data_IF_287056700400
#
_entry.id   IF_287056700400
#
_cell.length_a   1.000
_cell.length_b   1.000
_cell.length_c   1.000
_cell.angle_alpha   90.00
_cell.angle_beta   90.00
_cell.angle_gamma   90.00
#
_symmetry.space_group_name_H-M   'P 1'
#
loop_
_entity.id
_entity.type
_entity.pdbx_description
1 polymer ?
#
# COMPACT_ATOMS: atom_id res chain seq x y z
N UNK A 1 -2.11 -15.36 -7.55
CA UNK A 1 -2.41 -15.57 -8.83
C UNK A 1 -1.31 -16.45 -9.03
N UNK A 2 -1.94 -17.63 -9.86
CA UNK A 2 -0.94 -18.67 -10.26
C UNK A 2 -0.46 -18.16 -11.23
N UNK A 3 0.91 -18.15 -11.43
CA UNK A 3 1.92 -17.81 -12.87
C UNK A 3 1.72 -18.73 -13.67
N UNK A 4 1.84 -18.38 -15.12
CA UNK A 4 1.28 -19.35 -15.88
C UNK A 4 2.74 -20.11 -16.34
N UNK A 5 2.83 -21.32 -16.50
CA UNK A 5 4.09 -22.13 -16.48
C UNK A 5 5.51 -21.71 -17.64
N UNK A 6 4.26 -21.14 -18.82
CA UNK A 6 5.47 -20.49 -20.28
C UNK A 6 5.70 -18.80 -19.24
N UNK A 7 5.51 -18.45 -18.35
CA UNK A 7 5.73 -17.33 -17.55
C UNK A 7 7.01 -17.85 -16.80
N UNK A 8 6.93 -18.31 -16.24
CA UNK A 8 8.11 -19.00 -15.27
C UNK A 8 9.17 -19.55 -15.98
N UNK A 9 9.34 -20.37 -17.28
CA UNK A 9 9.93 -20.93 -17.90
C UNK A 9 10.71 -19.02 -18.57
N UNK A 10 10.25 -18.55 -18.74
CA UNK A 10 10.94 -17.48 -19.90
C UNK A 10 11.50 -16.82 -18.53
N UNK A 11 10.81 -16.56 -17.09
CA UNK A 11 11.74 -15.85 -16.13
C UNK A 11 13.38 -16.73 -15.67
N UNK A 12 13.03 -17.95 -15.43
CA UNK A 12 14.47 -19.42 -15.11
C UNK A 12 14.75 -19.17 -16.35
N UNK A 13 14.74 -18.74 -17.90
CA UNK A 13 15.72 -18.43 -18.96
C UNK A 13 16.43 -16.90 -18.58
N UNK A 14 15.55 -16.25 -18.25
CA UNK A 14 16.47 -14.47 -17.95
C UNK A 14 16.94 -14.68 -16.88
N UNK A 15 16.70 -15.03 -15.57
CA UNK A 15 17.84 -15.18 -14.80
C UNK A 15 18.70 -16.09 -14.61
N UNK A 16 18.98 -17.12 -15.41
CA UNK A 16 20.16 -17.94 -15.84
C UNK A 16 21.01 -16.77 -17.31
N UNK A 17 20.79 -16.44 -17.93
CA UNK A 17 21.39 -15.04 -18.36
C UNK A 17 21.87 -14.34 -17.51
N UNK A 18 21.38 -13.52 -16.46
CA UNK A 18 21.77 -12.39 -15.41
C UNK A 18 22.81 -13.08 -14.77
N UNK A 19 22.77 -14.80 -14.67
CA UNK A 19 23.78 -14.88 -13.63
C UNK A 19 23.08 -14.87 -12.27
N UNK A 20 22.11 -14.92 -11.72
CA UNK A 20 21.21 -14.20 -10.89
C UNK A 20 21.57 -15.61 -9.95
N UNK A 21 21.54 -16.85 -10.70
CA UNK A 21 21.95 -18.18 -9.42
C UNK A 21 20.40 -18.59 -9.04
N UNK A 22 19.58 -17.70 -8.96
CA UNK A 22 18.22 -17.67 -8.16
C UNK A 22 16.78 -17.73 -9.60
N UNK A 23 16.05 -18.05 -9.72
CA UNK A 23 14.93 -17.67 -10.18
C UNK A 23 14.33 -16.23 -9.69
N UNK A 24 14.36 -15.14 -10.36
CA UNK A 24 14.31 -13.88 -10.03
C UNK A 24 12.57 -13.33 -10.69
N UNK A 25 11.75 -13.37 -9.45
CA UNK A 25 10.41 -13.33 -9.35
C UNK A 25 10.46 -11.84 -9.87
N UNK A 26 11.38 -11.07 -9.33
CA UNK A 26 11.38 -9.36 -9.71
C UNK A 26 11.11 -8.90 -11.66
N UNK A 27 11.26 -9.82 -12.41
CA UNK A 27 11.25 -9.67 -14.25
C UNK A 27 9.61 -10.50 -13.92
N UNK A 28 8.86 -10.40 -13.37
CA UNK A 28 7.64 -10.27 -13.50
C UNK A 28 6.65 -8.76 -12.88
N UNK A 29 7.00 -8.75 -12.48
CA UNK A 29 7.05 -7.54 -11.66
C UNK A 29 7.23 -6.07 -12.58
N UNK A 30 8.76 -5.98 -12.44
CA UNK A 30 9.60 -5.19 -13.76
C UNK A 30 8.74 -4.93 -15.26
N UNK A 31 8.08 -3.85 -15.33
CA UNK A 31 7.23 -3.27 -16.10
C UNK A 31 8.07 -2.46 -17.25
N UNK A 32 8.92 -1.55 -16.92
CA UNK A 32 10.07 -1.02 -17.65
C UNK A 32 10.97 -1.74 -17.86
N UNK A 33 11.64 -1.63 -19.42
CA UNK A 33 12.77 -2.05 -19.92
C UNK A 33 14.10 -1.40 -19.02
N UNK A 34 13.88 -0.39 -18.50
CA UNK A 34 15.17 0.62 -17.41
C UNK A 34 14.96 0.02 -16.20
N UNK A 35 14.19 -0.45 -15.77
CA UNK A 35 13.51 -1.37 -14.19
C UNK A 35 14.73 -2.92 -14.78
N UNK A 36 14.48 -3.36 -14.74
CA UNK A 36 15.49 -4.75 -15.75
C UNK A 36 16.40 -4.41 -16.05
N UNK A 37 16.77 -3.44 -16.72
CA UNK A 37 18.29 -3.18 -17.19
C UNK A 37 19.16 -2.58 -16.04
N UNK A 38 18.36 -2.04 -14.52
CA UNK A 38 19.15 -1.19 -13.57
C UNK A 38 18.85 -2.19 -12.55
N UNK A 39 17.47 -3.22 -12.20
CA UNK A 39 17.67 -3.95 -10.86
C UNK A 39 16.77 -3.05 -9.91
N UNK A 40 16.02 -2.09 -10.39
CA UNK A 40 15.66 -1.31 -9.32
C UNK A 40 14.24 -0.93 -10.14
N UNK A 41 13.25 -0.05 -9.02
CA UNK A 41 11.81 0.37 -8.90
C UNK A 41 12.23 1.92 -9.68
N UNK A 42 11.16 2.50 -10.93
CA UNK A 42 11.44 3.64 -11.43
C UNK A 42 10.34 4.09 -11.29
N UNK A 43 8.92 3.66 -11.87
CA UNK A 43 7.48 3.94 -11.69
C UNK A 43 6.95 2.91 -10.83
N UNK A 44 5.63 3.95 -10.63
CA UNK A 44 4.82 3.09 -9.60
C UNK A 44 4.44 1.83 -10.27
N UNK A 45 3.97 0.80 -9.85
CA UNK A 45 3.61 -0.09 -10.57
C UNK A 45 2.40 -0.78 -9.64
N UNK A 46 1.00 -0.91 -10.01
CA UNK A 46 0.18 -1.15 -9.42
C UNK A 46 -0.38 -2.90 -9.41
N UNK A 47 -0.40 -3.76 -8.65
CA UNK A 47 -0.36 -5.58 -8.60
C UNK A 47 -2.13 -5.72 -7.62
N UNK A 48 -2.91 -6.41 -8.03
CA UNK A 48 -3.99 -7.19 -7.66
C UNK A 48 -3.57 -8.50 -7.50
N UNK A 49 -4.47 -8.62 -6.39
CA UNK A 49 -4.29 -9.85 -5.92
C UNK A 49 -5.18 -10.35 -4.53
N UNK A 50 -6.33 -11.40 -4.46
CA UNK A 50 -6.92 -11.61 -3.57
C UNK A 50 -6.70 -13.12 -3.20
N UNK A 51 -7.25 -12.64 -1.95
CA UNK A 51 -7.09 -14.05 -0.84
C UNK A 51 -8.51 -14.65 -0.78
N UNK A 52 -8.93 -15.16 0.14
CA UNK A 52 -10.79 -15.63 0.23
C UNK A 52 -11.32 -14.38 0.98
N UNK A 53 -10.52 -14.08 1.71
CA UNK A 53 -10.85 -13.17 2.85
C UNK A 53 -10.83 -11.71 2.61
N UNK A 54 -10.06 -11.05 1.81
CA UNK A 54 -9.34 -9.96 1.33
C UNK A 54 -9.17 -9.89 -0.22
N UNK A 55 -9.69 -8.53 -0.95
CA UNK A 55 -8.77 -7.96 -1.86
C UNK A 55 -7.80 -6.91 -1.64
N UNK A 56 -6.49 -7.29 -2.65
CA UNK A 56 -5.24 -6.41 -2.02
C UNK A 56 -5.03 -5.76 -3.25
N UNK A 57 -5.04 -4.26 -3.18
CA UNK A 57 -3.88 -3.26 -3.97
C UNK A 57 -2.77 -3.28 -3.90
N UNK A 58 -1.44 -3.98 -4.28
CA UNK A 58 -0.28 -3.25 -4.27
C UNK A 58 0.29 -2.11 -5.02
N UNK A 59 0.87 -1.28 -4.71
CA UNK A 59 1.55 0.07 -4.98
C UNK A 59 2.91 -0.05 -4.98
N UNK A 60 3.41 -0.63 -5.79
CA UNK A 60 5.16 -0.92 -5.73
C UNK A 60 5.38 0.37 -6.32
N UNK A 61 6.51 1.41 -5.15
CA UNK A 61 6.90 2.21 -4.97
C UNK A 61 8.80 2.23 -5.15
N UNK A 62 9.12 2.94 -5.73
CA UNK A 62 10.53 3.06 -6.22
C UNK A 62 11.10 3.80 -4.54
N UNK A 63 12.24 3.12 -3.84
CA UNK A 63 12.78 3.45 -2.90
C UNK A 63 13.80 4.29 -3.24
N UNK A 64 14.47 4.55 -4.49
CA UNK A 64 15.32 5.28 -4.67
C UNK A 64 15.31 6.58 -4.33
N UNK A 65 16.13 7.94 -3.68
CA UNK A 65 16.17 8.82 -3.48
C UNK A 65 15.24 10.05 -5.15
N UNK A 66 15.88 9.59 -5.83
CA UNK A 66 15.76 10.42 -6.99
C UNK A 66 14.31 9.91 -7.12
N UNK A 67 13.22 9.27 -7.21
CA UNK A 67 11.94 8.50 -7.35
C UNK A 67 10.89 8.99 -6.64
N UNK A 68 11.96 9.70 -5.11
CA UNK A 68 10.89 9.96 -4.03
C UNK A 68 9.34 10.61 -4.40
N UNK A 69 9.31 11.14 -5.65
CA UNK A 69 7.98 11.62 -6.08
C UNK A 69 6.96 11.01 -6.59
N UNK A 70 7.46 9.67 -6.94
CA UNK A 70 6.53 8.67 -7.49
C UNK A 70 5.74 7.63 -6.08
N UNK A 71 6.93 7.46 -4.98
CA UNK A 71 6.66 6.84 -4.05
C UNK A 71 5.72 7.55 -3.40
N UNK A 72 5.54 8.73 -3.25
CA UNK A 72 4.20 9.97 -2.71
C UNK A 72 3.37 9.77 -3.42
N UNK A 73 3.05 10.12 -4.87
CA UNK A 73 1.86 9.34 -5.62
C UNK A 73 1.43 7.46 -5.46
N UNK A 74 2.21 7.01 -5.56
CA UNK A 74 1.27 5.40 -5.11
C UNK A 74 1.15 5.29 -3.50
N UNK A 75 1.81 5.85 -2.56
CA UNK A 75 1.17 5.81 -1.22
C UNK A 75 0.21 6.68 -0.66
N UNK A 76 -0.04 7.83 -1.62
CA UNK A 76 -1.13 8.74 -1.17
C UNK A 76 -2.54 7.76 -1.25
N UNK A 77 -2.86 7.02 -1.71
CA UNK A 77 -4.08 6.06 -1.92
C UNK A 77 -3.79 4.93 -0.97
N UNK A 78 -2.66 4.40 -0.05
CA UNK A 78 -2.35 3.76 0.61
C UNK A 78 -3.39 3.38 1.86
N UNK A 79 -4.08 2.00 2.30
CA UNK A 79 -4.31 2.87 3.57
C UNK A 79 -3.26 1.87 4.65
N UNK A 80 -2.75 0.95 4.23
CA UNK A 80 -1.02 0.53 4.93
C UNK A 80 -0.18 0.66 4.20
N UNK A 81 1.60 1.12 4.88
CA UNK A 81 2.09 1.03 4.49
C UNK A 81 3.45 -0.16 5.05
N UNK A 82 4.28 -0.64 3.64
CA UNK A 82 4.97 -1.63 4.10
C UNK A 82 6.13 -1.29 3.63
N UNK A 83 6.90 -1.34 5.03
CA UNK A 83 8.42 -0.68 5.19
C UNK A 83 9.33 -2.14 4.89
N UNK A 84 10.26 -2.33 3.94
CA UNK A 84 11.53 -3.05 3.95
C UNK A 84 12.96 -2.95 4.74
N UNK A 85 13.18 -3.36 5.97
CA UNK A 85 14.51 -3.34 6.04
C UNK A 85 15.52 -4.67 5.47
N UNK A 86 16.46 -3.95 5.21
CA UNK A 86 17.59 -5.29 4.77
C UNK A 86 18.19 -5.50 5.76
N UNK A 87 18.36 -6.64 7.08
CA UNK A 87 19.00 -6.66 8.28
C UNK A 87 20.33 -7.08 8.09
N UNK A 88 20.96 -6.93 7.63
CA UNK A 88 21.91 -6.63 7.12
C UNK A 88 22.89 -5.13 7.35
N UNK A 89 21.92 -4.34 6.99
CA UNK A 89 21.83 -3.01 6.92
C UNK A 89 21.25 -2.33 8.20
N UNK A 90 20.42 -2.77 8.82
CA UNK A 90 19.66 -1.96 9.54
C UNK A 90 18.73 -0.84 9.01
N UNK A 91 18.51 0.07 9.90
CA UNK A 91 17.58 1.63 9.74
C UNK A 91 18.58 1.98 8.96
N UNK A 92 18.67 2.59 8.04
CA UNK A 92 19.40 3.93 7.05
C UNK A 92 18.67 5.06 6.67
N UNK A 93 19.08 6.26 6.50
CA UNK A 93 18.83 7.40 5.97
C UNK A 93 17.13 7.48 5.45
N UNK A 94 17.23 6.07 4.06
CA UNK A 94 15.91 6.00 3.31
C UNK A 94 15.11 5.39 4.54
N UNK A 95 15.09 4.77 5.15
CA UNK A 95 14.37 3.89 6.10
C UNK A 95 13.25 5.28 6.70
N UNK A 96 14.25 6.30 7.12
CA UNK A 96 13.94 7.34 7.57
C UNK A 96 12.55 8.11 7.13
N UNK A 97 13.42 8.44 5.40
CA UNK A 97 12.21 9.39 4.81
C UNK A 97 11.35 8.76 4.23
N UNK A 98 11.31 7.38 4.34
CA UNK A 98 9.98 6.87 4.00
C UNK A 98 8.92 6.91 4.73
N UNK A 99 9.52 6.49 6.05
CA UNK A 99 8.62 6.35 7.30
C UNK A 99 7.90 7.74 7.13
N UNK A 100 8.36 8.97 7.61
CA UNK A 100 8.45 10.46 7.62
C UNK A 100 7.16 10.49 6.54
N UNK A 101 7.35 10.38 5.09
CA UNK A 101 6.73 10.57 4.16
C UNK A 101 5.13 9.60 4.13
N UNK A 102 5.19 8.51 4.76
CA UNK A 102 3.99 7.49 5.36
C UNK A 102 3.26 8.51 5.91
N UNK A 103 3.87 8.65 7.01
CA UNK A 103 3.26 9.81 8.16
C UNK A 103 2.39 10.88 8.04
N UNK A 104 3.76 11.69 7.07
CA UNK A 104 3.08 12.61 6.55
C UNK A 104 1.79 12.57 5.29
N UNK A 105 1.68 11.73 5.24
CA UNK A 105 0.54 11.39 4.12
C UNK A 105 -0.56 10.53 4.55
N UNK A 106 -0.19 10.75 6.13
CA UNK A 106 -1.29 10.17 6.94
C UNK A 106 -1.80 9.11 7.06
N UNK A 107 -0.82 7.81 6.42
CA UNK A 107 -0.94 6.65 6.76
C UNK A 107 -1.11 5.85 7.90
N UNK A 108 -2.58 5.71 8.42
CA UNK A 108 -2.07 5.40 9.64
C UNK A 108 -1.51 3.42 10.02
N UNK A 109 -1.42 2.54 9.03
CA UNK A 109 -0.36 1.22 9.24
C UNK A 109 0.83 1.09 8.58
N UNK A 110 1.53 0.99 9.38
CA UNK A 110 3.11 0.94 8.88
C UNK A 110 3.25 -0.75 9.39
N UNK A 111 3.78 -1.68 8.63
CA UNK A 111 4.55 -2.75 8.88
C UNK A 111 5.85 -2.74 8.65
N UNK A 112 6.42 -2.75 9.30
CA UNK A 112 8.47 -3.03 8.98
C UNK A 112 8.45 -4.32 8.32
N UNK A 113 9.00 -4.94 7.48
CA UNK A 113 9.05 -6.16 7.02
C UNK A 113 10.93 -6.01 6.95
N UNK A 114 11.27 -6.95 7.94
CA UNK A 114 12.97 -6.74 7.88
C UNK A 114 13.42 -8.04 7.81
N UNK A 115 13.60 -8.11 6.01
CA UNK A 115 13.79 -8.96 5.16
C UNK A 115 15.36 -8.84 5.58
N UNK A 116 15.56 -10.14 4.25
CA UNK A 116 17.11 -10.95 4.28
C UNK A 116 17.37 -11.48 5.66
N UNK A 117 16.85 -11.88 6.54
CA UNK A 117 16.84 -12.45 8.00
C UNK A 117 17.41 -14.07 7.19
N UNK A 118 17.88 -14.52 6.46
CA UNK A 118 18.67 -15.85 6.01
C UNK A 118 19.79 -15.23 6.35
N UNK A 119 20.15 -14.27 5.64
CA UNK A 119 21.28 -13.81 5.45
C UNK A 119 22.58 -12.70 6.84
N UNK A 120 21.55 -13.68 7.96
CA UNK A 120 21.98 -13.20 9.14
C UNK A 120 21.44 -14.26 10.41
N UNK A 121 21.54 -15.42 9.47
CA UNK A 121 21.46 -16.84 10.10
C UNK A 121 19.67 -16.39 11.24
N UNK A 122 19.10 -15.94 10.55
CA UNK A 122 17.80 -15.89 11.36
C UNK A 122 17.30 -15.08 12.81
N UNK A 123 18.63 -14.53 13.41
CA UNK A 123 19.02 -13.99 14.63
C UNK A 123 17.84 -13.04 14.94
N UNK A 124 17.31 -13.64 16.16
CA UNK A 124 16.53 -12.69 17.20
C UNK A 124 16.90 -11.38 17.46
N UNK A 125 18.22 -11.14 18.08
CA UNK A 125 18.90 -10.32 18.20
C UNK A 125 18.90 -9.31 17.54
N UNK A 126 19.39 -9.49 15.92
CA UNK A 126 19.55 -8.32 14.94
C UNK A 126 17.96 -7.95 14.22
N UNK A 127 16.32 -8.62 14.47
CA UNK A 127 15.59 -8.21 15.09
C UNK A 127 15.21 -7.34 15.83
N UNK A 128 15.20 -7.45 16.78
CA UNK A 128 15.22 -6.80 17.63
C UNK A 128 15.92 -5.45 17.75
N UNK A 129 17.46 -5.55 17.60
CA UNK A 129 18.18 -3.96 17.79
C UNK A 129 17.55 -3.15 16.75
N UNK A 130 17.05 -4.15 15.25
CA UNK A 130 16.37 -3.22 14.10
C UNK A 130 15.20 -2.54 14.80
N UNK A 131 14.28 -3.45 15.15
CA UNK A 131 13.33 -2.69 15.52
C UNK A 131 13.41 -1.59 16.63
N UNK A 132 14.39 -1.96 17.59
CA UNK A 132 14.52 -0.71 18.39
C UNK A 132 14.70 0.40 18.19
N UNK A 133 15.75 0.44 17.07
CA UNK A 133 16.29 1.96 16.50
C UNK A 133 15.22 2.11 15.42
N UNK A 134 15.00 1.49 14.82
CA UNK A 134 13.49 2.33 14.35
C UNK A 134 12.55 3.04 14.61
N UNK A 135 11.92 2.35 15.67
CA UNK A 135 11.09 2.75 17.40
C UNK A 135 11.77 4.29 17.83
N UNK A 136 12.89 3.92 18.11
CA UNK A 136 13.77 5.76 18.77
C UNK A 136 13.17 6.71 17.64
N UNK A 137 12.86 6.52 16.85
CA UNK A 137 12.95 7.47 15.24
C UNK A 137 11.21 7.33 15.64
N UNK A 138 10.47 6.40 15.21
CA UNK A 138 9.21 6.23 14.36
C UNK A 138 8.12 6.66 15.91
N UNK A 139 8.48 6.41 17.15
CA UNK A 139 7.63 6.78 18.13
C UNK A 139 7.45 8.13 18.72
N UNK A 140 8.16 9.46 18.41
CA UNK A 140 7.68 10.73 18.22
C UNK A 140 7.16 11.64 16.82
N UNK A 141 6.67 10.57 16.25
CA UNK A 141 6.13 10.75 14.46
C UNK A 141 4.94 10.01 15.00
N UNK A 142 4.46 8.28 15.51
CA UNK A 142 3.00 8.10 15.95
C UNK A 142 2.43 8.97 16.79
N UNK A 143 2.61 9.23 17.88
CA UNK A 143 2.25 10.71 18.57
C UNK A 143 1.92 12.18 18.00
N UNK A 144 2.50 12.23 16.69
CA UNK A 144 2.00 13.97 16.36
C UNK A 144 1.68 13.79 15.02
N UNK A 145 1.59 12.54 14.28
CA UNK A 145 1.22 12.53 12.58
C UNK A 145 0.24 11.22 12.41
N UNK A 146 -0.06 11.26 13.37
CA UNK A 146 -1.78 10.30 13.54
C UNK A 146 -1.51 8.59 13.15
N UNK A 147 0.00 7.98 12.94
CA UNK A 147 0.15 6.61 13.10
C UNK A 147 -0.54 5.99 14.29
N UNK A 148 -1.55 5.18 13.91
CA UNK A 148 -1.83 4.42 15.00
C UNK A 148 -1.05 2.57 15.78
N UNK A 149 -0.88 2.55 14.22
CA UNK A 149 0.16 1.57 14.76
C UNK A 149 1.09 0.53 13.95
N UNK A 150 2.59 0.54 14.43
CA UNK A 150 3.37 -0.30 13.69
C UNK A 150 3.99 -1.93 14.36
N UNK A 151 3.71 -2.44 13.00
CA UNK A 151 3.85 -3.66 13.52
C UNK A 151 5.31 -4.20 12.61
N UNK A 152 6.28 -5.16 13.16
CA UNK A 152 7.17 -5.82 12.60
C UNK A 152 7.35 -6.87 12.50
N UNK A 153 7.42 -7.27 11.15
CA UNK A 153 7.83 -8.76 10.41
C UNK A 153 8.98 -8.82 10.34
N UNK A 154 9.80 -9.73 10.89
CA UNK A 154 10.71 -10.29 10.19
C UNK A 154 10.65 -11.58 9.35
N UNK A 155 11.22 -11.69 8.29
CA UNK A 155 10.77 -12.17 6.27
C UNK A 155 12.31 -12.59 5.75
N UNK A 156 12.18 -13.75 5.23
CA UNK A 156 12.76 -13.79 4.09
C UNK A 156 12.10 -13.86 2.80
N UNK A 157 12.24 -12.81 2.25
CA UNK A 157 11.17 -12.59 0.70
C UNK A 157 11.68 -13.93 -0.37
N UNK A 158 13.03 -14.09 0.01
CA UNK A 158 13.37 -15.38 -1.17
C UNK A 158 12.97 -16.69 -0.96
N UNK A 159 13.27 -17.20 0.71
CA UNK A 159 12.74 -18.07 0.81
C UNK A 159 11.16 -18.58 1.47
N UNK A 160 10.45 -16.82 1.21
CA UNK A 160 8.95 -17.16 1.37
C UNK A 160 8.90 -17.39 2.85
N UNK A 161 9.69 -17.40 3.97
CA UNK A 161 9.68 -17.29 5.61
C UNK A 161 8.65 -15.80 6.04
N UNK A 162 7.64 -16.40 6.93
CA UNK A 162 6.73 -15.52 7.23
C UNK A 162 6.22 -14.48 6.34
N UNK A 163 6.07 -14.83 5.20
CA UNK A 163 5.31 -14.19 3.88
C UNK A 163 4.03 -14.86 4.31
N UNK A 164 3.99 -15.96 3.83
CA UNK A 164 2.20 -16.59 3.50
C UNK A 164 2.31 -17.10 4.92
N UNK A 165 3.50 -18.24 5.12
CA UNK A 165 3.46 -19.22 6.09
C UNK A 165 4.48 -18.69 7.16
N UNK A 166 3.73 -18.89 8.76
CA UNK A 166 4.98 -19.00 9.39
C UNK A 166 6.51 -19.92 9.29
N UNK A 167 7.42 -18.82 9.81
CA UNK A 167 8.78 -19.19 9.43
C UNK A 167 8.78 -20.84 10.74
N UNK A 168 9.66 -22.46 9.74
CA UNK A 168 10.46 -22.68 10.94
C UNK A 168 11.87 -22.16 11.25
N UNK A 169 12.28 -21.52 10.63
CA UNK A 169 13.55 -20.95 10.79
C UNK A 169 13.75 -19.83 11.80
N UNK A 170 12.55 -19.51 12.29
CA UNK A 170 12.27 -18.00 13.24
C UNK A 170 10.92 -18.56 14.16
N UNK A 171 11.58 -19.63 14.83
CA UNK A 171 10.81 -20.38 16.28
C UNK A 171 10.38 -19.21 17.48
N UNK A 172 11.34 -18.28 17.24
CA UNK A 172 11.61 -17.45 18.77
C UNK A 172 10.09 -16.43 18.23
N UNK A 173 10.20 -15.59 17.29
CA UNK A 173 9.13 -15.16 16.38
C UNK A 173 7.73 -15.86 16.58
N UNK A 174 6.91 -14.79 17.93
CA UNK A 174 5.40 -15.13 17.81
C UNK A 174 4.22 -14.80 17.17
N UNK A 175 4.64 -13.85 16.19
CA UNK A 175 3.31 -13.06 15.41
C UNK A 175 3.28 -13.96 14.16
N UNK A 176 2.33 -13.01 13.43
CA UNK A 176 1.70 -13.61 12.03
C UNK A 176 2.54 -13.16 11.25
N UNK A 177 2.25 -14.33 9.91
CA UNK A 177 2.91 -14.15 8.75
C UNK A 177 2.14 -12.54 8.15
N UNK A 178 3.11 -12.48 7.46
CA UNK A 178 2.89 -11.01 6.20
C UNK A 178 1.27 -10.90 5.59
N UNK A 179 1.05 -12.01 5.05
CA UNK A 179 -0.98 -12.00 4.73
C UNK A 179 -1.32 -12.45 5.59
N UNK A 180 -1.28 -13.42 6.18
CA UNK A 180 -1.94 -13.38 7.97
C UNK A 180 -2.22 -12.17 8.56
N UNK A 181 -1.13 -11.02 8.49
CA UNK A 181 -1.64 -9.71 9.26
C UNK A 181 -2.67 -9.06 8.24
N UNK A 182 -1.79 -8.75 7.19
CA UNK A 182 -2.71 -7.63 6.04
C UNK A 182 -4.14 -8.33 5.61
N UNK A 183 -4.74 -10.18 5.99
CA UNK A 183 -5.54 -10.41 5.75
C UNK A 183 -6.74 -9.95 7.19
N UNK A 184 -5.85 -9.42 8.47
CA UNK A 184 -6.66 -9.09 9.69
C UNK A 184 -6.81 -7.83 10.15
N UNK A 185 -5.71 -7.27 9.73
CA UNK A 185 -5.76 -5.74 9.78
C UNK A 185 -6.99 -5.12 9.61
N UNK A 186 -7.70 -4.48 10.99
CA UNK A 186 -8.71 -3.47 10.25
C UNK A 186 -8.87 -1.99 10.53
N UNK A 187 -8.64 -1.85 8.68
CA UNK A 187 -8.79 -0.74 8.25
C UNK A 187 -9.39 0.47 8.26
N UNK A 188 -10.75 -0.58 8.63
CA UNK A 188 -11.71 0.44 8.18
C UNK A 188 -12.07 1.62 10.26
N UNK A 189 -11.04 1.11 10.80
CA UNK A 189 -11.19 2.19 12.01
C UNK A 189 -10.58 3.25 12.05
N UNK A 190 -10.11 3.61 10.32
CA UNK A 190 -8.76 4.80 10.27
C UNK A 190 -10.09 5.99 9.50
N UNK A 191 -11.59 5.38 9.25
CA UNK A 191 -12.08 6.54 8.54
C UNK A 191 -12.83 6.99 10.05
N UNK A 192 -13.31 8.48 9.37
CA UNK A 192 -14.55 9.20 9.97
C UNK A 192 -15.11 9.48 9.17
N UNK A 193 -16.69 9.16 10.01
CA UNK A 193 -17.55 9.37 10.17
C UNK A 193 -18.38 10.47 9.91
N UNK A 194 -17.70 11.40 10.99
CA UNK A 194 -18.90 12.30 11.69
C UNK A 194 -19.02 13.66 10.55
N UNK A 195 -17.65 14.16 10.04
CA UNK A 195 -17.99 15.45 9.32
C UNK A 195 -17.89 14.73 7.75
N UNK A 196 -18.91 14.90 7.11
CA UNK A 196 -18.87 14.59 5.48
C UNK A 196 -17.95 15.43 4.71
N UNK A 197 -16.74 15.09 4.17
CA UNK A 197 -16.17 15.42 3.28
C UNK A 197 -16.05 14.66 1.63
N UNK A 198 -16.11 15.37 0.74
CA UNK A 198 -16.42 15.15 -0.97
C UNK A 198 -15.28 16.36 -1.62
N UNK A 199 -14.49 15.59 -1.64
CA UNK A 199 -13.51 16.46 -2.99
C UNK A 199 -14.20 15.95 -4.58
N UNK A 200 -14.46 17.05 -5.12
CA UNK A 200 -15.07 16.82 -6.73
C UNK A 200 -13.77 16.90 -7.38
N UNK A 201 -13.05 15.73 -7.74
CA UNK A 201 -12.33 14.71 -8.66
C UNK A 201 -12.52 15.40 -10.18
N UNK A 202 -13.63 15.07 -10.74
CA UNK A 202 -14.31 15.27 -11.97
C UNK A 202 -15.90 15.60 -11.74
N UNK A 203 -15.89 16.14 -13.12
CA UNK A 203 -17.53 16.60 -13.42
C UNK A 203 -17.63 15.25 -14.43
N UNK A 204 -18.90 15.07 -14.58
CA UNK A 204 -19.32 13.60 -15.30
C UNK A 204 -20.21 14.79 -15.88
N UNK A 205 -20.27 15.13 -17.37
CA UNK A 205 -21.19 15.48 -18.23
C UNK A 205 -21.32 14.74 -19.57
N UNK A 206 -21.99 13.37 -19.83
CA UNK A 206 -22.17 12.87 -21.36
C UNK A 206 -22.05 13.50 -22.21
N UNK A 207 -21.90 13.42 -23.46
CA UNK A 207 -22.11 14.04 -24.78
C UNK A 207 -22.94 13.14 -25.38
N UNK A 208 -23.29 11.90 -25.16
CA UNK A 208 -24.21 10.69 -25.75
C UNK A 208 -25.65 11.43 -25.03
N UNK A 209 -26.47 11.72 -26.83
CA UNK A 209 -28.15 12.06 -26.96
C UNK A 209 -28.88 11.32 -25.78
N UNK A 210 -28.41 10.25 -25.27
CA UNK A 210 -29.22 9.60 -24.24
C UNK A 210 -29.12 9.89 -22.80
N UNK A 211 -28.18 10.63 -22.31
CA UNK A 211 -28.32 11.65 -21.14
C UNK A 211 -27.93 12.56 -21.36
N UNK A 212 -27.96 13.58 -22.20
CA UNK A 212 -28.04 14.91 -22.88
C UNK A 212 -27.81 15.93 -21.32
N UNK A 213 -28.47 15.57 -20.35
CA UNK A 213 -29.21 16.37 -19.36
C UNK A 213 -28.26 16.02 -18.24
N UNK A 214 -27.59 14.59 -18.02
CA UNK A 214 -26.96 13.89 -16.90
C UNK A 214 -25.87 14.49 -16.50
N UNK A 215 -25.95 14.95 -15.50
CA UNK A 215 -24.77 15.48 -14.95
C UNK A 215 -24.57 15.69 -13.46
N UNK A 216 -22.95 15.38 -12.96
CA UNK A 216 -22.47 14.48 -11.47
C UNK A 216 -21.55 14.91 -11.39
N UNK A 217 -21.25 14.66 -10.16
CA UNK A 217 -20.28 15.30 -9.62
C UNK A 217 -19.83 13.73 -9.40
N UNK A 218 -17.79 13.41 -9.34
CA UNK A 218 -17.37 12.40 -9.61
C UNK A 218 -16.44 12.65 -8.31
N UNK A 219 -16.33 11.98 -7.13
CA UNK A 219 -15.14 11.81 -6.24
C UNK A 219 -15.15 10.53 -5.50
N UNK A 220 -14.02 10.42 -4.34
CA UNK A 220 -13.89 9.34 -3.10
C UNK A 220 -14.65 10.60 -1.77
N UNK A 221 -15.86 9.98 -1.83
CA UNK A 221 -15.98 10.35 0.14
C UNK A 221 -14.67 9.93 0.75
N UNK A 222 -13.76 11.60 1.64
CA UNK A 222 -12.98 11.53 2.15
C UNK A 222 -13.55 11.36 3.72
N UNK A 223 -14.65 11.68 4.22
CA UNK A 223 -14.99 11.40 5.92
C UNK A 223 -16.23 11.63 5.65
N UNK A 224 -17.43 11.32 7.10
CA UNK A 224 -18.35 11.15 6.91
C UNK A 224 -19.51 10.32 5.65
N UNK A 225 -20.76 10.67 6.03
CA UNK A 225 -21.46 9.92 5.21
C UNK A 225 -22.78 10.45 4.61
N UNK A 226 -22.72 10.33 3.54
CA UNK A 226 -23.62 11.20 2.30
C UNK A 226 -24.80 10.38 2.32
N UNK A 227 -26.01 11.51 2.34
CA UNK A 227 -27.45 10.78 1.91
C UNK A 227 -28.16 11.48 0.86
N UNK A 228 -28.66 10.46 0.03
CA UNK A 228 -29.83 11.02 -0.79
C UNK A 228 -31.07 11.94 0.19
N UNK A 229 -30.65 13.35 -0.08
CA UNK A 229 -31.95 14.54 0.70
C UNK A 229 -30.69 15.45 1.14
N UNK A 230 -29.68 14.97 1.63
CA UNK A 230 -28.70 16.04 2.37
C UNK A 230 -28.54 17.13 1.63
N UNK A 231 -28.26 18.45 1.87
CA UNK A 231 -28.15 19.51 1.71
C UNK A 231 -26.65 19.26 2.00
N UNK A 232 -26.22 19.85 0.92
CA UNK A 232 -24.39 20.00 1.22
C UNK A 232 -24.32 21.37 0.37
N UNK A 233 -22.94 22.05 1.24
CA UNK A 233 -22.34 23.79 0.83
C UNK A 233 -21.51 22.89 -0.53
N UNK A 234 -21.39 23.72 -1.87
CA UNK A 234 -20.17 23.59 -2.08
C UNK A 234 -19.30 25.13 -1.83
N UNK A 235 -18.31 24.08 -1.94
CA UNK A 235 -16.72 25.24 -1.61
C UNK A 235 -16.25 25.67 -3.08
N UNK A 236 -15.56 26.65 -3.08
CA UNK A 236 -15.24 27.63 -2.39
C UNK A 236 -16.71 28.33 -2.49
N UNK A 237 -17.65 28.31 -3.23
CA UNK A 237 -18.52 29.53 -3.20
C UNK A 237 -19.66 29.38 -2.32
N UNK A 238 -19.85 28.97 -1.50
CA UNK A 238 -20.90 29.01 -0.58
C UNK A 238 -22.15 28.33 -1.29
N UNK A 239 -22.65 28.09 -1.88
CA UNK A 239 -23.49 27.61 -2.26
C UNK A 239 -24.46 26.12 -1.83
N UNK A 240 -25.51 25.83 -1.73
CA UNK A 240 -26.14 25.35 -1.03
C UNK A 240 -27.00 24.51 -1.91
N UNK A 241 -26.90 23.08 -2.18
CA UNK A 241 -27.73 22.38 -2.64
C UNK A 241 -28.01 21.01 -2.30
N UNK A 242 -28.93 20.10 -2.98
CA UNK A 242 -29.71 19.05 -2.25
C UNK A 242 -29.04 18.32 -2.95
N UNK A 243 -28.84 16.59 -2.51
CA UNK A 243 -27.99 15.22 -3.23
C UNK A 243 -29.50 14.89 -3.74
N UNK A 244 -29.39 15.02 -4.95
CA UNK A 244 -30.40 14.03 -5.76
C UNK A 244 -30.40 12.55 -5.85
N UNK A 245 -29.31 12.14 -6.30
CA UNK A 245 -28.96 10.78 -6.29
C UNK A 245 -27.42 10.44 -6.32
N UNK A 246 -27.21 9.58 -5.52
CA UNK A 246 -25.48 9.00 -5.26
C UNK A 246 -25.22 7.71 -6.11
N UNK A 247 -25.08 8.08 -7.03
CA UNK A 247 -24.33 6.89 -8.37
C UNK A 247 -23.37 6.10 -8.14
N UNK A 248 -23.30 4.67 -8.58
CA UNK A 248 -21.71 4.08 -8.01
C UNK A 248 -21.99 2.81 -9.51
N UNK A 249 -20.86 2.42 -9.56
CA UNK A 249 -20.91 1.12 -10.51
C UNK A 249 -21.80 0.20 -10.81
N UNK A 250 -22.00 0.33 -9.31
CA UNK A 250 -23.19 -0.96 -9.36
C UNK A 250 -24.59 -0.28 -9.07
N UNK A 251 -25.12 0.85 -9.63
CA UNK A 251 -26.31 1.29 -9.33
C UNK A 251 -26.65 2.18 -8.23
N UNK A 252 -27.16 3.42 -8.46
CA UNK A 252 -27.75 3.63 -7.13
C UNK A 252 -28.24 3.44 -6.11
N UNK A 253 -27.50 4.46 -4.94
CA UNK A 253 -27.49 4.11 -3.56
C UNK A 253 -28.12 5.07 -2.64
N UNK A 254 -28.20 4.99 -1.51
CA UNK A 254 -29.08 5.68 -0.34
C UNK A 254 -27.89 5.96 0.42
N UNK A 255 -27.05 5.40 0.69
CA UNK A 255 -25.81 6.48 1.69
C UNK A 255 -24.43 5.68 0.59
N UNK A 256 -23.34 6.97 0.86
CA UNK A 256 -22.12 6.72 0.33
C UNK A 256 -21.27 7.12 1.56
N UNK A 257 -20.44 6.25 1.87
CA UNK A 257 -19.63 6.02 2.99
C UNK A 257 -18.26 6.21 2.58
N UNK A 258 -16.53 6.87 3.46
CA UNK A 258 -15.23 7.07 3.16
C UNK A 258 -14.65 5.67 2.59
#
# INVERSE_FOLDING_TARGET
>A
KQIFDDQMDAIEKSSERRGDGYTNLALLTDGLKAEREQGITIDIAYKYFATPKRKFIIADAPGHIQYTRNMVTGASTANLAIILIDARKGVIEQTYRHTFLVALLDIPYITVCINKLDLVDYSEEVFQQIRADYLKFASPLMEKMGIKEINFIPISALNGDNVVEPSVNMPWYKGTSLIQYLETIDIDKSHNYDLPRFPVQWVIRPIANEYHDYRAYAGMVNSGVFRKGDIVTALPSGTKSKIKAIDTLGGEINEAFP
#
